data_IF_365670057313
#
_entry.id   IF_365670057313
#
_cell.length_a   1.000
_cell.length_b   1.000
_cell.length_c   1.000
_cell.angle_alpha   90.00
_cell.angle_beta   90.00
_cell.angle_gamma   90.00
#
_symmetry.space_group_name_H-M   'P 1'
#
loop_
_entity.id
_entity.type
_entity.pdbx_description
1 polymer ?
#
# COMPACT_ATOMS: atom_id res chain seq x y z
N UNK A 1 -7.45 -12.87 -5.96
CA UNK A 1 -6.93 -12.24 -5.02
C UNK A 1 -5.69 -11.21 -5.55
N UNK A 2 -5.43 -10.43 -5.67
CA UNK A 2 -4.02 -9.19 -6.24
C UNK A 2 -3.96 -8.97 -5.09
N UNK A 3 -2.41 -8.14 -5.23
CA UNK A 3 -2.17 -7.30 -4.36
C UNK A 3 -1.47 -5.96 -5.32
N UNK A 4 -1.98 -4.89 -4.45
CA UNK A 4 -1.57 -3.99 -5.76
C UNK A 4 -0.57 -2.90 -4.26
N UNK A 5 0.78 -2.36 -4.62
CA UNK A 5 1.68 -1.34 -4.22
C UNK A 5 1.61 0.02 -4.90
N UNK A 6 1.54 1.02 -3.79
CA UNK A 6 1.86 2.06 -4.42
C UNK A 6 3.08 2.33 -4.12
N UNK A 7 3.78 2.75 -5.28
CA UNK A 7 5.80 3.26 -5.35
C UNK A 7 5.63 4.28 -5.84
N UNK A 8 4.36 5.04 -6.23
CA UNK A 8 5.02 5.73 -6.90
C UNK A 8 5.43 7.99 -6.31
N UNK A 9 5.45 7.65 -4.81
CA UNK A 9 6.13 8.51 -3.90
C UNK A 9 7.61 8.55 -4.62
N UNK A 10 7.77 10.26 -4.18
CA UNK A 10 9.49 10.33 -4.33
C UNK A 10 9.90 9.98 -3.06
N UNK A 11 9.51 9.91 -1.28
CA UNK A 11 9.94 9.53 -0.07
C UNK A 11 10.99 10.65 0.27
N UNK A 12 10.59 11.93 0.19
CA UNK A 12 11.10 12.91 0.42
C UNK A 12 11.73 13.44 1.62
N UNK A 13 11.47 12.69 2.51
CA UNK A 13 11.08 12.69 4.34
C UNK A 13 12.77 11.77 4.58
N UNK A 14 13.00 10.94 3.67
CA UNK A 14 14.17 9.62 3.88
C UNK A 14 15.71 10.85 3.03
N UNK A 15 15.46 11.58 2.96
CA UNK A 15 16.76 12.93 2.73
C UNK A 15 17.80 12.29 1.48
N UNK A 16 18.64 11.94 1.96
CA UNK A 16 19.72 11.26 0.82
C UNK A 16 19.63 10.31 -0.35
N UNK A 17 19.25 8.99 0.65
CA UNK A 17 19.26 7.63 0.03
C UNK A 17 18.08 7.85 -0.79
N UNK A 18 17.14 8.85 -0.97
CA UNK A 18 15.97 9.01 -1.92
C UNK A 18 16.19 9.92 -3.13
N UNK A 19 17.42 10.28 -3.35
CA UNK A 19 18.18 11.18 -4.42
C UNK A 19 18.79 10.05 -5.59
N UNK A 20 19.15 8.75 -5.03
CA UNK A 20 19.48 7.46 -5.84
C UNK A 20 18.37 6.82 -6.05
N UNK A 21 17.62 6.42 -4.91
CA UNK A 21 17.08 4.68 -4.28
C UNK A 21 15.26 5.53 -4.48
N UNK A 22 14.64 4.36 -4.98
CA UNK A 22 13.34 4.32 -4.42
C UNK A 22 13.30 4.10 -3.04
N UNK A 23 12.60 4.94 -2.15
CA UNK A 23 12.10 4.48 -0.69
C UNK A 23 11.87 3.00 -0.66
N UNK A 24 11.27 2.38 -1.19
CA UNK A 24 10.94 1.05 -0.69
C UNK A 24 12.08 -0.14 -0.80
N UNK A 25 13.12 0.32 -1.62
CA UNK A 25 14.61 0.25 -1.59
C UNK A 25 15.53 0.24 -0.67
N UNK A 26 14.64 1.18 0.79
CA UNK A 26 15.49 1.06 2.11
C UNK A 26 15.99 -0.41 2.73
N UNK A 27 17.08 -0.85 3.25
CA UNK A 27 17.37 -2.14 3.73
C UNK A 27 16.84 -2.15 5.16
N UNK A 28 16.63 -3.03 5.25
CA UNK A 28 15.90 -4.07 6.44
C UNK A 28 17.40 -4.34 7.64
N UNK A 29 17.72 -4.34 8.40
CA UNK A 29 18.30 -5.40 9.10
C UNK A 29 19.09 -5.92 8.82
N UNK A 30 18.47 -7.11 8.07
CA UNK A 30 18.57 -8.43 7.57
C UNK A 30 19.54 -7.96 6.03
N UNK A 31 19.64 -6.85 5.56
CA UNK A 31 19.92 -6.41 4.31
C UNK A 31 18.83 -6.73 3.76
N UNK A 32 17.86 -7.36 3.87
CA UNK A 32 16.29 -7.61 2.57
C UNK A 32 16.09 -6.04 2.32
N UNK A 33 15.54 -5.50 1.38
CA UNK A 33 14.98 -4.34 1.21
C UNK A 33 13.29 -4.38 1.46
N UNK A 34 12.93 -3.29 1.39
CA UNK A 34 11.46 -3.49 1.72
C UNK A 34 10.68 -4.25 1.19
N UNK A 35 11.00 -3.67 -0.23
CA UNK A 35 10.07 -3.79 -1.49
C UNK A 35 10.45 -5.42 -1.08
N UNK A 36 11.33 -5.93 -1.51
CA UNK A 36 11.86 -7.53 -1.23
C UNK A 36 10.56 -8.17 -0.56
N UNK A 37 10.93 -7.40 0.74
CA UNK A 37 10.19 -8.27 2.05
C UNK A 37 8.86 -8.21 1.46
N UNK A 38 8.14 -6.95 1.14
CA UNK A 38 6.74 -7.52 0.97
C UNK A 38 6.33 -8.24 -0.26
N UNK A 39 7.03 -8.34 -1.63
CA UNK A 39 7.14 -9.45 -2.50
C UNK A 39 6.73 -11.16 -1.90
N UNK A 40 7.75 -11.41 -1.09
CA UNK A 40 8.21 -12.24 -0.78
C UNK A 40 7.26 -12.63 0.32
N UNK A 41 6.31 -11.80 1.44
CA UNK A 41 5.21 -11.84 2.51
C UNK A 41 4.01 -12.48 1.42
N UNK A 42 3.67 -11.57 0.47
CA UNK A 42 2.47 -12.03 -0.15
C UNK A 42 2.77 -12.96 -0.89
N UNK A 43 3.79 -13.47 -1.49
CA UNK A 43 4.23 -14.80 -2.16
C UNK A 43 3.76 -15.53 -0.92
N UNK A 44 4.15 -15.95 -0.15
CA UNK A 44 4.49 -16.94 0.91
C UNK A 44 2.62 -16.93 1.69
N UNK A 45 1.88 -15.60 0.89
CA UNK A 45 0.27 -16.07 1.73
C UNK A 45 -0.27 -16.35 -0.09
N UNK A 46 0.36 -16.91 -0.78
CA UNK A 46 -0.36 -17.68 -2.39
C UNK A 46 -0.66 -16.37 -2.97
N UNK A 47 -0.18 -14.90 -3.08
CA UNK A 47 -0.56 -13.59 -4.19
C UNK A 47 0.55 -13.85 -5.18
N UNK A 48 0.09 -14.13 -6.20
CA UNK A 48 0.58 -14.46 -7.96
C UNK A 48 0.59 -13.25 -8.90
N UNK A 49 -0.64 -12.52 -8.73
CA UNK A 49 -0.49 -11.13 -9.46
C UNK A 49 -0.54 -10.13 -8.64
N UNK A 50 0.44 -9.35 -8.91
CA UNK A 50 0.68 -7.86 -8.20
C UNK A 50 0.95 -6.72 -9.09
N UNK A 51 0.26 -5.78 -8.71
CA UNK A 51 0.50 -4.34 -9.83
C UNK A 51 0.78 -3.38 -8.71
N UNK A 52 1.95 -2.72 -9.03
CA UNK A 52 3.12 -1.90 -8.56
C UNK A 52 2.51 -0.60 -9.27
N UNK A 53 2.65 0.39 -8.33
CA UNK A 53 2.41 1.63 -9.48
C UNK A 53 3.79 2.43 -8.99
N UNK A 54 4.28 3.08 -10.17
CA UNK A 54 5.52 3.30 -10.66
C UNK A 54 5.71 5.37 -10.05
N UNK A 55 6.51 5.40 -9.90
CA UNK A 55 7.09 6.82 -10.35
C UNK A 55 8.52 7.16 -10.74
N UNK A 56 9.82 7.55 -10.04
CA UNK A 56 10.91 7.32 -10.00
C UNK A 56 11.71 6.36 -9.80
N UNK A 57 12.86 6.24 -9.93
CA UNK A 57 13.39 4.63 -10.01
C UNK A 57 12.48 3.21 -10.60
N UNK A 58 11.51 3.38 -11.27
CA UNK A 58 10.97 2.46 -11.84
C UNK A 58 11.72 1.29 -11.83
N UNK A 59 12.22 1.20 -12.33
CA UNK A 59 13.90 0.33 -12.76
C UNK A 59 14.39 -0.73 -11.59
N UNK A 60 14.79 -0.13 -10.50
CA UNK A 60 15.14 -0.61 -9.80
C UNK A 60 13.94 -1.55 -9.08
N UNK A 61 12.58 -0.89 -9.10
CA UNK A 61 11.59 -2.00 -8.54
C UNK A 61 11.78 -3.22 -9.28
N UNK A 62 11.58 -3.19 -11.17
CA UNK A 62 11.64 -3.85 -11.85
C UNK A 62 12.91 -4.93 -11.77
N UNK A 63 13.81 -4.59 -10.92
CA UNK A 63 14.91 -5.55 -11.11
C UNK A 63 14.52 -6.11 -9.90
N UNK A 64 14.24 -5.68 -9.08
CA UNK A 64 14.19 -6.70 -7.32
C UNK A 64 12.65 -7.85 -7.70
N UNK A 65 11.98 -7.40 -9.09
CA UNK A 65 11.08 -8.18 -9.47
C UNK A 65 11.12 -9.01 -9.81
N UNK A 66 12.32 -9.33 -10.64
CA UNK A 66 12.73 -9.95 -11.27
C UNK A 66 13.36 -11.21 -10.31
N UNK A 67 13.65 -11.05 -9.02
CA UNK A 67 13.53 -12.26 -8.23
C UNK A 67 12.67 -13.20 -8.95
N UNK A 68 11.47 -12.95 -8.61
CA UNK A 68 10.39 -13.82 -8.20
C UNK A 68 9.84 -14.02 -9.40
N UNK A 69 10.14 -14.92 -10.23
CA UNK A 69 9.82 -15.51 -11.75
C UNK A 69 7.90 -15.92 -11.60
N UNK A 70 7.57 -16.61 -10.33
CA UNK A 70 6.55 -17.22 -10.73
C UNK A 70 5.32 -16.07 -10.08
N UNK A 71 5.79 -14.56 -10.02
CA UNK A 71 5.06 -13.56 -9.84
C UNK A 71 4.42 -12.98 -11.18
N UNK A 72 2.81 -12.87 -11.52
CA UNK A 72 2.60 -11.76 -12.40
C UNK A 72 2.79 -10.38 -12.10
N UNK A 73 3.80 -9.50 -12.44
CA UNK A 73 4.30 -7.82 -12.12
C UNK A 73 3.43 -7.56 -13.33
N UNK A 74 2.29 -6.23 -13.04
CA UNK A 74 1.99 -5.20 -14.12
C UNK A 74 2.52 -3.76 -13.09
N UNK A 75 3.32 -3.10 -13.94
CA UNK A 75 3.89 -1.53 -13.70
C UNK A 75 3.20 -0.54 -14.43
N UNK A 76 2.29 0.47 -13.15
CA UNK A 76 1.65 1.19 -13.52
C UNK A 76 2.62 2.69 -13.49
N UNK A 77 3.11 3.43 -14.51
CA UNK A 77 3.83 4.11 -14.71
C UNK A 77 2.74 5.64 -13.90
N UNK A 78 3.35 6.87 -13.23
CA UNK A 78 2.27 7.95 -12.80
C UNK A 78 3.65 8.86 -13.08
N UNK A 79 3.51 9.36 -14.60
CA UNK A 79 4.70 10.19 -14.45
C UNK A 79 4.14 11.62 -14.11
N UNK A 80 3.21 12.20 -13.23
CA UNK A 80 3.29 13.64 -12.76
C UNK A 80 2.80 12.76 -10.84
N UNK A 81 4.29 12.21 -10.56
CA UNK A 81 3.51 11.78 -9.36
C UNK A 81 4.38 12.42 -8.10
N UNK A 82 5.28 13.70 -8.76
CA UNK A 82 5.50 14.97 -7.84
C UNK A 82 4.74 15.72 -7.73
N UNK A 83 3.19 16.03 -8.84
CA UNK A 83 2.11 16.98 -8.58
C UNK A 83 0.65 16.13 -8.01
N UNK A 84 1.20 14.90 -7.85
CA UNK A 84 -0.18 14.54 -7.93
C UNK A 84 0.27 13.01 -6.36
N UNK A 85 -1.00 12.60 -5.48
CA UNK A 85 -0.62 12.24 -4.47
C UNK A 85 -1.31 10.79 -4.68
N UNK A 86 -1.06 9.27 -4.27
CA UNK A 86 -1.20 8.17 -4.29
C UNK A 86 -2.95 7.54 -4.94
N UNK A 87 -3.77 8.37 -4.50
CA UNK A 87 -5.44 8.63 -4.77
C UNK A 87 -5.05 8.70 -6.45
N UNK A 88 -4.33 9.29 -7.20
CA UNK A 88 -4.35 9.55 -8.87
C UNK A 88 -3.34 8.07 -9.29
N UNK A 89 -2.34 7.25 -8.42
CA UNK A 89 -1.74 6.00 -8.71
C UNK A 89 -2.80 5.33 -9.04
N UNK A 90 -3.86 5.41 -7.71
CA UNK A 90 -5.00 4.29 -7.86
C UNK A 90 -5.67 4.18 -8.58
N UNK A 91 -6.41 5.65 -9.51
CA UNK A 91 -6.81 6.04 -10.44
C UNK A 91 -6.01 5.11 -11.99
N UNK A 92 -5.16 5.33 -11.70
CA UNK A 92 -4.09 5.33 -12.99
C UNK A 92 -3.98 3.70 -13.29
N UNK A 93 -4.24 3.03 -12.07
CA UNK A 93 -4.24 0.97 -11.78
C UNK A 93 -5.22 0.76 -11.49
N UNK A 94 -6.63 1.46 -11.94
CA UNK A 94 -7.97 1.05 -11.70
C UNK A 94 -8.39 -0.27 -12.89
N UNK A 95 -7.82 -0.51 -13.87
CA UNK A 95 -8.77 -1.42 -14.77
C UNK A 95 -7.91 -2.74 -14.55
N UNK A 96 -7.32 -2.47 -13.52
CA UNK A 96 -6.06 -3.92 -12.92
C UNK A 96 -6.82 -4.22 -11.66
N UNK A 97 -7.70 -3.36 -11.03
CA UNK A 97 -8.58 -3.74 -10.14
C UNK A 97 -9.59 -4.51 -9.88
N UNK A 98 -9.84 -5.98 -10.93
CA UNK A 98 -10.83 -6.25 -11.13
C UNK A 98 -10.84 -7.56 -10.21
N UNK A 99 -10.55 -7.79 -9.17
CA UNK A 99 -10.64 -8.87 -8.23
C UNK A 99 -10.80 -8.26 -6.51
N UNK A 100 -10.97 -9.23 -5.88
CA UNK A 100 -10.38 -9.01 -4.56
C UNK A 100 -8.71 -8.39 -4.23
N UNK A 101 -8.53 -7.56 -3.72
CA UNK A 101 -7.19 -6.49 -3.48
C UNK A 101 -6.90 -6.50 -2.06
N UNK A 102 -5.70 -6.50 -1.92
CA UNK A 102 -4.48 -6.19 -0.46
C UNK A 102 -3.98 -5.27 -1.14
N UNK A 103 -3.89 -3.55 -0.73
CA UNK A 103 -3.36 -2.83 -0.73
C UNK A 103 -2.94 -2.20 0.28
N UNK A 104 -1.33 -2.17 -0.57
CA UNK A 104 -0.20 -1.35 0.83
C UNK A 104 0.87 -0.24 0.23
N UNK A 105 1.13 0.38 1.32
CA UNK A 105 1.96 1.52 0.70
C UNK A 105 3.64 1.05 0.38
N UNK A 106 4.30 1.33 -0.76
CA UNK A 106 5.27 0.77 -0.29
C UNK A 106 6.65 0.75 0.45
N UNK A 107 6.32 1.85 1.23
CA UNK A 107 6.87 2.37 2.59
C UNK A 107 6.68 1.44 3.79
N UNK A 108 5.56 0.24 3.61
CA UNK A 108 5.11 -0.07 5.13
C UNK A 108 5.96 -1.26 5.02
N UNK A 109 6.21 -1.67 6.23
CA UNK A 109 6.91 -2.96 7.47
C UNK A 109 6.20 -3.50 7.91
N UNK A 110 5.51 -4.90 7.89
CA UNK A 110 4.41 -5.44 8.31
C UNK A 110 5.24 -7.02 8.50
N UNK A 111 4.45 -7.26 9.47
CA UNK A 111 5.00 -9.30 9.80
C UNK A 111 4.10 -9.98 8.80
N UNK A 112 4.36 -11.39 8.91
CA UNK A 112 3.74 -12.58 7.92
C UNK A 112 2.45 -12.62 8.40
N UNK A 113 2.20 -12.49 10.14
CA UNK A 113 0.86 -13.04 10.80
C UNK A 113 0.05 -11.83 10.29
N UNK A 114 -0.09 -10.30 10.35
CA UNK A 114 -0.78 -9.85 10.04
C UNK A 114 -1.50 -9.82 8.54
N UNK A 115 -0.54 -10.05 7.65
CA UNK A 115 -0.96 -10.23 6.54
C UNK A 115 -1.80 -11.19 6.32
N UNK A 116 -1.48 -12.76 6.65
CA UNK A 116 -2.17 -14.07 6.93
C UNK A 116 -3.57 -13.47 7.60
N UNK A 117 -3.39 -13.21 8.61
CA UNK A 117 -4.64 -12.90 9.59
C UNK A 117 -5.90 -12.14 8.56
N UNK A 118 -5.58 -10.90 8.26
CA UNK A 118 -6.02 -10.13 7.19
C UNK A 118 -6.44 -11.13 5.82
N UNK A 119 -6.06 -11.70 5.34
CA UNK A 119 -6.21 -12.44 3.75
C UNK A 119 -7.29 -13.62 4.71
N UNK A 120 -7.15 -14.60 5.84
CA UNK A 120 -8.22 -15.55 6.34
C UNK A 120 -9.32 -14.88 6.65
N UNK A 121 -9.36 -13.50 6.87
CA UNK A 121 -11.01 -12.62 7.45
C UNK A 121 -11.68 -12.95 6.89
N UNK A 122 -12.67 -13.26 7.26
CA UNK A 122 -14.56 -13.87 6.48
C UNK A 122 -14.96 -11.93 6.72
N UNK A 123 -14.52 -11.17 7.56
CA UNK A 123 -14.68 -9.37 7.20
C UNK A 123 -14.26 -9.39 5.41
N UNK A 124 -15.35 -8.44 4.60
CA UNK A 124 -15.00 -8.63 3.26
C UNK A 124 -13.84 -7.45 3.12
N UNK A 125 -14.24 -6.00 3.90
CA UNK A 125 -13.93 -4.94 3.23
C UNK A 125 -12.66 -4.62 5.07
N UNK A 126 -11.59 -4.72 5.22
CA UNK A 126 -10.75 -3.79 6.11
C UNK A 126 -9.93 -3.29 5.66
N UNK A 127 -9.39 -2.35 7.14
CA UNK A 127 -8.61 -1.29 7.45
C UNK A 127 -7.75 -1.77 8.59
N UNK A 128 -6.42 -1.69 8.50
CA UNK A 128 -5.30 -1.35 9.54
C UNK A 128 -5.55 0.00 10.20
N UNK A 129 -5.33 -0.27 11.48
CA UNK A 129 -5.14 0.90 12.36
C UNK A 129 -4.35 0.58 13.43
N UNK A 130 -3.21 1.52 14.25
CA UNK A 130 -2.79 1.06 15.33
C UNK A 130 -2.64 1.84 16.78
N UNK A 131 -3.16 1.41 17.40
CA UNK A 131 -3.94 2.60 18.56
C UNK A 131 -3.01 3.00 19.58
N UNK A 132 -1.55 2.22 19.11
CA UNK A 132 -0.69 2.45 20.86
C UNK A 132 0.11 3.48 19.63
N UNK A 133 -0.27 3.73 18.46
CA UNK A 133 0.84 4.94 17.69
C UNK A 133 -0.11 6.50 18.06
N UNK A 134 1.21 7.48 18.48
CA UNK A 134 0.47 8.89 18.22
C UNK A 134 -0.30 9.04 17.22
N UNK A 135 -1.19 9.92 17.13
CA UNK A 135 -1.86 10.91 15.98
C UNK A 135 -0.73 11.58 15.22
N UNK A 136 -0.26 10.79 14.27
CA UNK A 136 0.59 12.10 13.63
C UNK A 136 -0.17 13.74 12.58
N UNK A 137 0.93 14.53 12.71
CA UNK A 137 -0.31 15.55 12.14
C UNK A 137 -0.53 15.26 10.53
N UNK A 138 0.38 15.17 9.66
CA UNK A 138 0.41 14.81 8.20
C UNK A 138 -0.15 13.71 7.37
N UNK A 139 -0.10 11.94 8.68
CA UNK A 139 -1.17 11.07 7.98
C UNK A 139 -2.44 11.03 8.25
N UNK A 140 -2.76 10.04 7.85
CA UNK A 140 -4.58 10.01 7.52
C UNK A 140 -4.93 9.09 9.38
N UNK A 141 -5.49 9.70 10.02
CA UNK A 141 -6.15 8.81 10.95
C UNK A 141 -7.65 8.44 10.25
N UNK A 142 -7.97 7.09 11.11
CA UNK A 142 -9.65 6.57 11.33
C UNK A 142 -10.23 6.47 12.38
N UNK A 143 -11.32 7.52 11.98
CA UNK A 143 -12.62 7.54 13.62
C UNK A 143 -13.23 6.15 13.47
N UNK A 144 -13.16 5.29 14.17
CA UNK A 144 -13.35 3.84 14.41
C UNK A 144 -14.44 3.80 15.35
N UNK A 145 -16.01 3.28 15.01
CA UNK A 145 -16.94 3.00 16.19
C UNK A 145 -17.73 1.90 15.69
N UNK A 146 -17.93 1.17 16.97
CA UNK A 146 -18.37 -0.36 16.83
C UNK A 146 -17.66 -0.95 15.59
N UNK A 147 -16.14 -1.19 15.62
CA UNK A 147 -15.46 -1.76 14.89
C UNK A 147 -15.58 -1.56 13.74
N UNK A 148 -16.03 -0.22 13.48
CA UNK A 148 -16.26 -0.14 12.01
C UNK A 148 -15.57 1.62 11.66
N UNK A 149 -15.30 1.59 10.26
CA UNK A 149 -14.70 2.91 9.53
C UNK A 149 -15.47 4.04 9.87
N UNK A 150 -15.52 4.80 10.38
CA UNK A 150 -16.39 6.00 10.27
C UNK A 150 -16.05 6.91 9.18
N UNK A 151 -14.66 7.60 9.26
CA UNK A 151 -14.33 8.78 8.51
C UNK A 151 -13.12 8.71 8.47
N UNK A 152 -12.31 9.06 7.40
CA UNK A 152 -10.39 9.06 6.92
C UNK A 152 -10.92 10.67 6.99
N UNK A 153 -9.47 11.05 7.99
CA UNK A 153 -9.09 12.51 7.70
C UNK A 153 -7.72 12.59 8.59
N UNK A 154 -7.22 14.05 7.78
CA UNK A 154 -5.94 14.34 8.40
C UNK A 154 -5.92 15.22 9.36
N UNK A 155 -7.26 15.63 9.55
CA UNK A 155 -7.37 16.45 10.37
C UNK A 155 -8.25 16.30 11.71
N UNK A 156 -8.82 15.04 12.09
CA UNK A 156 -9.18 14.26 13.42
C UNK A 156 -8.18 14.05 14.15
N UNK A 157 -8.57 14.42 15.52
CA UNK A 157 -7.63 14.17 16.83
C UNK A 157 -8.51 13.60 17.80
N UNK A 158 -9.70 13.41 17.90
CA UNK A 158 -10.27 13.37 18.93
C UNK A 158 -10.24 11.55 19.24
N UNK A 159 -10.61 11.38 20.80
CA UNK A 159 -10.14 10.27 21.32
C UNK A 159 -10.20 8.61 20.88
N UNK A 160 -12.14 9.04 19.56
CA UNK A 160 -12.11 7.83 18.83
C UNK A 160 -10.97 7.46 17.52
N UNK A 161 -10.48 8.35 17.65
CA UNK A 161 -9.13 8.44 16.26
C UNK A 161 -7.44 7.81 16.06
N UNK A 162 -7.94 6.79 15.34
CA UNK A 162 -6.45 6.31 15.60
C UNK A 162 -5.60 6.34 14.49
N UNK A 163 -4.49 6.31 13.92
CA UNK A 163 -3.41 6.30 13.51
C UNK A 163 -3.86 5.29 12.13
N UNK A 164 -3.43 5.46 11.39
CA UNK A 164 -4.07 4.48 10.03
C UNK A 164 -2.89 4.28 9.24
N UNK A 165 -3.02 2.93 9.53
CA UNK A 165 -2.22 1.97 8.47
C UNK A 165 -2.77 1.84 7.14
N UNK A 166 -1.44 1.69 5.78
CA UNK A 166 -1.62 1.65 4.47
C UNK A 166 -1.66 0.12 4.38
N UNK A 167 -2.28 -0.75 4.73
CA UNK A 167 -2.59 -2.29 4.47
C UNK A 167 -4.51 -2.33 4.58
N UNK A 168 -4.78 -2.60 3.33
CA UNK A 168 -6.47 -2.22 3.52
C UNK A 168 -6.41 -3.69 2.54
N UNK A 169 -7.33 -4.73 2.74
CA UNK A 169 -8.30 -5.42 2.31
C UNK A 169 -9.63 -4.84 1.43
N UNK A 170 -10.29 -5.05 0.32
CA UNK A 170 -11.16 -4.83 -0.64
C UNK A 170 -11.58 -5.89 -1.41
N UNK A 171 -12.71 -5.88 -0.87
CA UNK A 171 -13.59 -7.04 -2.14
C UNK A 171 -13.74 -6.68 -3.84
N UNK A 172 -14.02 -7.02 -4.62
CA UNK A 172 -14.21 -6.52 -5.59
C UNK A 172 -15.95 -5.89 -5.76
N UNK A 173 -17.10 -6.78 -5.27
CA UNK A 173 -17.78 -6.07 -4.97
C UNK A 173 -17.91 -4.69 -4.09
N UNK A 174 -17.11 -4.75 -3.54
CA UNK A 174 -16.99 -3.25 -2.81
C UNK A 174 -16.04 -2.08 -4.05
N UNK A 175 -15.37 -2.85 -4.63
CA UNK A 175 -14.67 -1.87 -5.34
C UNK A 175 -15.53 -1.06 -6.68
N UNK A 176 -16.68 -1.82 -6.84
CA UNK A 176 -17.62 -1.34 -7.85
C UNK A 176 -18.45 0.09 -7.65
N UNK A 177 -18.02 0.59 -6.64
CA UNK A 177 -18.85 1.61 -6.28
C UNK A 177 -17.99 3.10 -6.12
N UNK A 178 -16.71 2.89 -6.09
CA UNK A 178 -15.57 3.94 -6.45
C UNK A 178 -16.10 4.63 -7.13
N UNK A 179 -16.12 5.95 -6.80
CA UNK A 179 -16.03 7.47 -8.15
C UNK A 179 -14.91 7.52 -8.49
N UNK A 180 -15.11 7.29 -9.72
CA UNK A 180 -13.42 7.57 -10.00
C UNK A 180 -13.31 8.66 -11.06
N UNK A 181 -14.42 9.56 -11.31
CA UNK A 181 -15.06 10.58 -11.59
C UNK A 181 -14.51 12.22 -10.83
N UNK A 182 -13.95 11.91 -9.70
CA UNK A 182 -14.15 12.73 -8.48
C UNK A 182 -12.40 12.38 -7.81
N UNK A 183 -12.07 12.12 -8.67
CA UNK A 183 -10.23 11.84 -8.43
C UNK A 183 -8.94 12.66 -9.42
#
# INVERSE_FOLDING_TARGET
>A
MKAVIFNSGLGNRMGEFTKSHHKSMAPLKNGETIFHRQIRLLYAEGIRDIVVTTGPFEEQLKEEAADFPAIKFTFVRNDIYNKTKYIYSMYLAREYMNDDIIFLHGDLVFNRKLLHDILISKTKDMATYNPKKEKPEKDFKGRIKDGKLQEVSIHIFDDDCYAFQPLYKLQKSSGSGMDWESV
#
